data_IF_723438155385
#
_entry.id   IF_723438155385
#
_cell.length_a   1.000
_cell.length_b   1.000
_cell.length_c   1.000
_cell.angle_alpha   90.00
_cell.angle_beta   90.00
_cell.angle_gamma   90.00
#
_symmetry.space_group_name_H-M   'P 1'
#
loop_
_entity.id
_entity.type
_entity.pdbx_description
1 polymer ?
#
# COMPACT_ATOMS: atom_id res chain seq x y z
N UNK A 1 -13.82 -18.69 19.56
CA UNK A 1 -15.10 -17.86 20.67
C UNK A 1 -15.56 -19.09 22.09
N UNK A 2 -16.47 -20.67 20.91
CA UNK A 2 -16.66 -21.43 22.19
C UNK A 2 -16.05 -21.83 23.23
N UNK A 3 -14.89 -22.28 22.89
CA UNK A 3 -13.44 -22.85 23.65
C UNK A 3 -13.11 -22.04 24.74
N UNK A 4 -13.30 -20.43 24.44
CA UNK A 4 -12.51 -19.68 25.19
C UNK A 4 -13.89 -18.76 26.19
N UNK A 5 -15.30 -19.18 26.03
CA UNK A 5 -16.50 -19.12 26.69
C UNK A 5 -16.23 -19.82 27.82
N UNK A 6 -16.18 -21.22 26.94
CA UNK A 6 -16.03 -22.39 27.81
C UNK A 6 -14.95 -22.17 28.94
N UNK A 7 -13.84 -21.96 28.53
CA UNK A 7 -12.83 -22.05 30.30
C UNK A 7 -13.25 -20.68 30.67
N UNK A 8 -13.89 -19.65 30.28
CA UNK A 8 -14.34 -18.28 31.12
C UNK A 8 -15.59 -18.53 32.38
N UNK A 9 -16.01 -19.63 31.46
CA UNK A 9 -17.72 -19.93 32.45
C UNK A 9 -16.94 -21.29 33.62
N UNK A 10 -15.71 -21.85 33.77
CA UNK A 10 -15.53 -22.93 33.86
C UNK A 10 -14.75 -21.92 35.81
N UNK A 11 -14.10 -21.04 35.09
CA UNK A 11 -13.45 -20.48 35.88
C UNK A 11 -14.45 -19.38 36.48
N UNK A 12 -15.35 -18.97 36.13
CA UNK A 12 -16.10 -18.00 37.07
C UNK A 12 -17.03 -19.14 38.21
N UNK A 13 -17.33 -20.08 37.48
CA UNK A 13 -17.91 -21.55 38.87
C UNK A 13 -16.46 -21.33 39.65
N UNK A 14 -15.20 -21.70 39.24
CA UNK A 14 -14.32 -22.33 40.48
C UNK A 14 -13.60 -21.07 41.45
N UNK A 15 -13.98 -19.67 41.19
CA UNK A 15 -14.21 -18.23 41.64
C UNK A 15 -15.11 -18.42 42.48
N UNK A 16 -16.01 -18.83 42.16
CA UNK A 16 -17.77 -18.53 43.22
C UNK A 16 -17.36 -19.67 44.11
N UNK A 17 -16.98 -20.51 43.76
CA UNK A 17 -16.60 -21.88 45.03
C UNK A 17 -15.93 -21.40 45.99
N UNK A 18 -14.65 -20.83 45.30
CA UNK A 18 -13.71 -20.86 46.53
C UNK A 18 -13.51 -19.20 47.05
N UNK A 19 -14.54 -18.68 46.53
CA UNK A 19 -14.65 -17.35 47.28
C UNK A 19 -15.67 -17.50 48.75
N UNK A 20 -16.46 -18.37 48.63
CA UNK A 20 -16.97 -19.36 49.24
C UNK A 20 -16.41 -19.97 50.48
N UNK A 21 -15.46 -20.44 50.15
CA UNK A 21 -14.51 -21.25 50.94
C UNK A 21 -13.43 -20.82 51.98
N UNK A 22 -13.24 -19.39 51.31
CA UNK A 22 -12.08 -18.64 52.28
C UNK A 22 -10.58 -18.52 51.76
N UNK A 23 -10.33 -19.97 50.85
CA UNK A 23 -8.12 -20.60 50.18
C UNK A 23 -7.52 -19.07 49.83
N UNK A 24 -6.81 -18.67 50.40
CA UNK A 24 -6.14 -17.59 50.13
C UNK A 24 -4.82 -18.11 48.98
N UNK A 25 -4.41 -19.59 49.17
CA UNK A 25 -3.57 -19.88 47.98
C UNK A 25 -4.52 -20.21 46.46
N UNK A 26 -5.47 -20.49 46.49
CA UNK A 26 -6.19 -20.79 45.88
C UNK A 26 -6.32 -19.30 44.78
N UNK A 27 -5.90 -18.07 45.06
CA UNK A 27 -6.20 -16.89 44.25
C UNK A 27 -4.88 -16.76 43.61
N UNK A 28 -3.60 -17.21 43.76
CA UNK A 28 -2.47 -17.46 42.81
C UNK A 28 -3.12 -18.00 41.63
N UNK A 29 -3.79 -18.99 41.80
CA UNK A 29 -3.71 -20.49 40.66
C UNK A 29 -4.93 -19.75 39.59
N UNK A 30 -6.19 -19.26 40.61
CA UNK A 30 -6.83 -18.55 39.95
C UNK A 30 -6.64 -16.90 38.66
N UNK A 31 -5.73 -16.18 39.58
CA UNK A 31 -5.11 -15.27 39.03
C UNK A 31 -4.09 -15.28 37.31
N UNK A 32 -3.68 -16.56 37.77
CA UNK A 32 -2.93 -17.29 36.42
C UNK A 32 -3.65 -17.93 35.50
N UNK A 33 -4.80 -18.55 35.59
CA UNK A 33 -6.14 -18.99 34.74
C UNK A 33 -6.08 -17.56 34.08
N UNK A 34 -6.67 -16.57 35.15
CA UNK A 34 -8.00 -15.22 34.20
C UNK A 34 -6.73 -14.49 33.42
N UNK A 35 -5.79 -14.51 34.21
CA UNK A 35 -4.22 -13.95 32.60
C UNK A 35 -4.26 -14.34 31.54
N UNK A 36 -4.27 -16.02 31.85
CA UNK A 36 -4.03 -16.83 30.44
C UNK A 36 -5.56 -16.50 29.18
N UNK A 37 -6.10 -16.90 29.82
CA UNK A 37 -7.95 -16.59 29.27
C UNK A 37 -7.82 -14.89 28.40
N UNK A 38 -7.69 -13.85 29.48
CA UNK A 38 -7.53 -12.52 28.83
C UNK A 38 -6.61 -12.21 27.78
N UNK A 39 -5.43 -13.21 27.90
CA UNK A 39 -4.44 -12.72 26.96
C UNK A 39 -4.69 -13.78 25.73
N UNK A 40 -5.18 -14.64 25.96
CA UNK A 40 -5.76 -15.21 24.71
C UNK A 40 -6.99 -14.78 24.20
N UNK A 41 -7.77 -14.63 24.85
CA UNK A 41 -9.05 -13.24 23.87
C UNK A 41 -8.54 -12.08 23.89
N UNK A 42 -7.53 -11.64 24.60
CA UNK A 42 -6.77 -10.19 23.66
C UNK A 42 -6.12 -10.85 22.29
N UNK A 43 -5.67 -11.45 21.99
CA UNK A 43 -4.96 -11.98 21.03
C UNK A 43 -6.15 -12.44 20.28
N UNK A 44 -6.75 -12.61 19.99
CA UNK A 44 -8.16 -13.41 19.26
C UNK A 44 -9.03 -12.23 18.54
N UNK A 45 -8.81 -10.84 19.74
CA UNK A 45 -9.66 -9.84 19.11
C UNK A 45 -8.99 -8.52 18.67
N UNK A 46 -7.52 -9.08 18.78
CA UNK A 46 -6.51 -8.35 17.46
C UNK A 46 -6.59 -9.08 16.67
N UNK A 47 -6.62 -10.43 16.95
CA UNK A 47 -6.33 -11.32 15.21
C UNK A 47 -7.55 -11.13 14.60
N UNK A 48 -8.73 -10.63 14.60
CA UNK A 48 -9.79 -10.41 14.11
C UNK A 48 -10.03 -8.81 13.62
N UNK A 49 -9.81 -7.73 14.79
CA UNK A 49 -9.63 -6.79 13.90
C UNK A 49 -8.64 -6.59 12.79
N UNK A 50 -7.11 -7.05 13.06
CA UNK A 50 -6.61 -7.10 12.12
C UNK A 50 -6.89 -7.59 10.73
N UNK A 51 -7.65 -8.67 10.67
CA UNK A 51 -8.28 -9.43 9.10
C UNK A 51 -9.56 -7.98 8.48
N UNK A 52 -10.33 -7.67 9.60
CA UNK A 52 -11.14 -6.70 8.87
C UNK A 52 -10.49 -5.51 8.78
N UNK A 53 -9.40 -5.12 9.11
CA UNK A 53 -8.16 -4.06 8.50
C UNK A 53 -7.82 -4.76 7.16
N UNK A 54 -7.75 -5.49 7.12
CA UNK A 54 -7.11 -6.04 6.27
C UNK A 54 -7.80 -6.53 4.77
N UNK A 55 -9.00 -6.92 5.00
CA UNK A 55 -10.20 -6.65 4.22
C UNK A 55 -10.65 -5.51 3.58
N UNK A 56 -10.52 -4.38 4.63
CA UNK A 56 -11.38 -2.95 4.33
C UNK A 56 -10.04 -2.64 3.33
N UNK A 57 -8.79 -3.01 3.39
CA UNK A 57 -7.45 -2.21 2.52
C UNK A 57 -7.68 -2.87 1.15
N UNK A 58 -7.73 -4.38 1.13
CA UNK A 58 -7.93 -4.92 0.08
C UNK A 58 -9.32 -4.58 -0.97
N UNK A 59 -10.34 -4.04 0.14
CA UNK A 59 -11.53 -4.12 -0.71
C UNK A 59 -11.92 -2.45 -1.37
N UNK A 60 -10.79 -1.50 -0.67
CA UNK A 60 -10.45 -0.63 -1.34
C UNK A 60 -9.63 -0.46 -2.41
N UNK A 61 -8.97 -1.18 -2.22
CA UNK A 61 -7.30 -1.46 -3.54
C UNK A 61 -8.73 -1.96 -5.02
N UNK A 62 -9.26 -2.61 -4.54
CA UNK A 62 -9.73 -3.78 -5.64
C UNK A 62 -11.29 -2.81 -6.49
N UNK A 63 -11.98 -2.34 -5.47
CA UNK A 63 -12.80 -0.94 -6.44
C UNK A 63 -12.13 0.14 -6.69
N UNK A 64 -10.96 0.42 -6.29
CA UNK A 64 -10.21 1.73 -7.22
C UNK A 64 -9.81 1.40 -8.86
N UNK A 65 -8.86 -0.57 -8.41
CA UNK A 65 -8.83 -0.84 -10.01
C UNK A 65 -9.63 -1.08 -10.63
N UNK A 66 -10.85 -1.56 -10.19
CA UNK A 66 -11.91 -2.15 -11.09
C UNK A 66 -12.69 -0.50 -11.89
N UNK A 67 -12.74 0.85 -10.60
CA UNK A 67 -13.24 1.87 -10.92
C UNK A 67 -11.87 2.49 -12.30
N UNK A 68 -10.66 2.10 -12.40
CA UNK A 68 -9.62 2.76 -13.23
C UNK A 68 -9.98 1.98 -14.47
N UNK A 69 -10.14 0.50 -14.26
CA UNK A 69 -10.38 -0.53 -15.66
C UNK A 69 -11.75 -0.23 -16.33
N UNK A 70 -12.98 0.49 -15.55
CA UNK A 70 -13.81 1.00 -16.17
C UNK A 70 -13.73 2.49 -16.42
N UNK A 71 -12.63 2.88 -16.73
CA UNK A 71 -12.68 4.00 -17.74
C UNK A 71 -13.39 5.34 -16.41
N UNK A 72 -13.38 5.02 -14.71
CA UNK A 72 -14.25 5.90 -14.12
C UNK A 72 -13.00 6.33 -13.39
N UNK A 73 -12.14 6.68 -13.66
CA UNK A 73 -10.73 7.39 -12.79
C UNK A 73 -11.30 8.78 -12.70
N UNK A 74 -10.68 9.77 -11.81
CA UNK A 74 -10.67 11.50 -11.69
C UNK A 74 -10.62 11.42 -13.11
N UNK A 75 -9.43 11.31 -14.31
CA UNK A 75 -9.72 12.17 -15.20
C UNK A 75 -9.55 10.89 -16.40
N UNK A 76 -9.52 11.79 -17.68
CA UNK A 76 -8.97 10.62 -18.68
C UNK A 76 -8.59 9.58 -18.69
N UNK A 77 -7.63 8.38 -18.98
CA UNK A 77 -6.61 8.03 -19.13
C UNK A 77 -6.37 7.48 -20.15
N UNK A 78 -4.80 7.93 -21.19
CA UNK A 78 -4.30 7.19 -21.97
C UNK A 78 -4.63 5.63 -22.26
N UNK A 79 -4.70 5.09 -23.68
CA UNK A 79 -4.55 3.63 -23.69
C UNK A 79 -3.41 3.03 -23.23
N UNK A 80 -3.40 1.73 -23.37
CA UNK A 80 -1.92 0.84 -22.88
C UNK A 80 -2.01 0.66 -21.16
N UNK A 81 -0.57 0.17 -21.05
CA UNK A 81 0.22 -0.09 -19.81
C UNK A 81 -0.39 1.23 -18.56
N UNK A 82 -0.54 0.87 -17.60
CA UNK A 82 -0.61 1.98 -16.54
C UNK A 82 0.09 1.53 -15.52
N UNK A 83 0.86 1.97 -14.51
CA UNK A 83 1.63 2.12 -13.00
C UNK A 83 0.55 2.52 -12.45
N UNK A 84 -0.20 1.73 -11.23
CA UNK A 84 -1.17 2.30 -9.84
C UNK A 84 -0.35 2.16 -8.58
N UNK A 85 -0.34 2.66 -7.89
CA UNK A 85 0.36 2.87 -6.66
C UNK A 85 -0.83 3.32 -5.73
N UNK A 86 -1.16 2.31 -4.66
CA UNK A 86 -1.66 2.94 -3.69
C UNK A 86 -1.09 2.93 -2.46
N UNK A 87 -1.55 4.01 -1.91
CA UNK A 87 -0.70 4.51 -0.47
C UNK A 87 -1.70 4.03 1.36
N UNK A 88 -1.78 3.18 1.67
CA UNK A 88 -2.50 2.96 2.81
C UNK A 88 -2.15 2.98 3.92
N UNK A 89 -3.19 3.54 5.10
CA UNK A 89 -2.32 3.69 6.39
C UNK A 89 -2.62 2.01 6.92
N UNK A 90 -2.12 2.10 7.82
CA UNK A 90 -1.85 0.44 8.67
C UNK A 90 -3.46 0.04 9.34
N UNK A 91 -4.06 1.07 9.36
CA UNK A 91 -4.72 1.30 10.34
C UNK A 91 -6.61 1.35 9.70
N UNK A 92 -5.85 0.96 8.55
CA UNK A 92 -6.89 0.72 7.75
C UNK A 92 -7.50 2.18 7.06
N UNK A 93 -8.75 1.82 5.99
CA UNK A 93 -9.65 2.78 5.56
C UNK A 93 -10.58 3.24 6.53
N UNK A 94 -10.51 4.16 7.20
CA UNK A 94 -11.58 4.67 7.57
C UNK A 94 -12.65 5.29 7.06
N UNK A 95 -13.99 4.99 7.44
CA UNK A 95 -14.98 5.23 7.00
C UNK A 95 -15.61 6.82 7.17
N UNK A 96 -14.85 7.00 8.14
CA UNK A 96 -14.77 8.93 8.20
C UNK A 96 -13.83 9.64 7.64
N UNK A 97 -14.82 10.32 6.62
CA UNK A 97 -13.97 11.14 6.15
C UNK A 97 -13.56 12.65 6.51
N UNK A 98 -12.53 12.03 7.54
CA UNK A 98 -12.34 13.43 8.15
C UNK A 98 -10.78 14.30 8.06
N UNK A 99 -9.96 13.73 7.33
CA UNK A 99 -9.40 14.34 6.32
C UNK A 99 -9.47 15.96 5.59
N UNK A 100 -8.78 17.10 6.30
CA UNK A 100 -9.19 18.40 6.42
C UNK A 100 -8.24 18.26 4.54
N UNK A 101 -8.48 18.35 3.30
CA UNK A 101 -7.78 17.77 2.44
C UNK A 101 -7.37 19.52 1.51
N UNK A 102 -8.40 20.82 2.05
CA UNK A 102 -7.81 21.88 2.18
C UNK A 102 -6.66 22.60 2.07
N UNK A 103 -6.08 21.81 3.25
CA UNK A 103 -4.64 22.11 3.77
C UNK A 103 -3.67 21.70 2.50
N UNK A 104 -3.95 21.13 1.32
CA UNK A 104 -3.17 20.57 -0.25
C UNK A 104 -3.32 21.61 -0.96
N UNK A 105 -4.31 22.88 -0.87
CA UNK A 105 -3.93 23.23 -2.10
C UNK A 105 -3.00 24.09 -2.16
N UNK A 106 -2.41 24.53 -1.15
CA UNK A 106 -0.79 25.44 -1.60
C UNK A 106 0.22 24.40 -1.36
N UNK A 107 0.03 23.56 -1.94
CA UNK A 107 1.04 22.07 -1.36
C UNK A 107 1.24 21.42 -2.38
N UNK A 108 0.11 21.69 -4.03
CA UNK A 108 -0.29 20.68 -5.11
C UNK A 108 1.44 20.72 -5.94
N UNK A 109 2.40 21.65 -5.56
CA UNK A 109 3.80 21.25 -6.28
C UNK A 109 4.63 20.75 -5.60
N UNK A 110 4.31 19.60 -4.21
CA UNK A 110 4.63 18.57 -3.64
C UNK A 110 4.11 17.52 -3.59
N UNK A 111 3.33 17.21 -4.15
CA UNK A 111 2.33 16.02 -5.09
C UNK A 111 2.44 15.93 -6.01
N UNK A 112 3.93 15.55 -6.97
CA UNK A 112 4.41 15.63 -7.75
C UNK A 112 4.20 14.43 -8.42
N UNK A 113 3.59 14.43 -9.98
CA UNK A 113 3.65 12.80 -10.67
C UNK A 113 4.85 12.08 -10.64
N UNK A 114 4.45 11.00 -11.18
CA UNK A 114 5.64 10.54 -11.25
C UNK A 114 6.96 10.63 -12.25
N UNK A 115 6.31 11.04 -13.75
CA UNK A 115 6.86 11.42 -14.65
C UNK A 115 6.75 12.63 -15.07
N UNK A 116 5.91 13.05 -14.81
CA UNK A 116 5.40 14.83 -15.25
C UNK A 116 6.09 15.83 -14.71
N UNK A 117 6.09 17.07 -15.47
CA UNK A 117 5.86 18.65 -14.76
C UNK A 117 4.98 19.11 -15.33
N UNK A 118 4.30 19.94 -14.42
CA UNK A 118 3.39 20.91 -14.78
C UNK A 118 1.97 20.00 -13.07
N UNK A 119 1.35 21.17 -12.97
CA UNK A 119 0.45 21.05 -11.67
C UNK A 119 -0.71 21.19 -11.68
N UNK A 120 -1.74 20.76 -12.46
CA UNK A 120 -3.28 21.00 -12.18
C UNK A 120 -3.53 20.61 -10.95
N UNK A 121 -4.19 21.14 -10.60
CA UNK A 121 -4.99 20.66 -9.26
C UNK A 121 -6.86 20.76 -9.07
N UNK A 122 -7.23 19.97 -8.15
CA UNK A 122 -8.76 20.37 -8.01
C UNK A 122 -9.31 19.59 -6.94
N UNK A 123 -10.35 20.03 -6.26
CA UNK A 123 -10.93 19.11 -5.19
C UNK A 123 -12.23 18.62 -5.90
N UNK A 124 -12.14 17.25 -6.09
CA UNK A 124 -13.50 16.51 -5.52
C UNK A 124 -14.22 15.63 -4.29
N UNK A 125 -15.36 14.90 -5.25
CA UNK A 125 -15.80 14.20 -3.96
C UNK A 125 -14.97 12.94 -2.61
N UNK A 126 -13.81 12.81 -3.74
CA UNK A 126 -13.43 12.23 -3.23
C UNK A 126 -11.87 12.31 -2.49
N UNK A 127 -11.52 13.58 -2.18
CA UNK A 127 -10.52 14.80 -1.53
C UNK A 127 -9.49 15.54 -2.72
N UNK A 128 -8.70 15.15 -2.61
CA UNK A 128 -7.24 16.18 -3.49
C UNK A 128 -6.77 15.76 -4.46
N UNK A 129 -7.05 16.32 -5.62
CA UNK A 129 -6.68 15.41 -7.08
C UNK A 129 -5.44 16.39 -7.51
N UNK A 130 -4.04 16.42 -7.51
CA UNK A 130 -3.32 16.68 -8.77
C UNK A 130 -3.44 16.20 -9.88
N UNK A 131 -2.97 16.25 -11.06
CA UNK A 131 -3.29 15.86 -12.40
C UNK A 131 -2.41 16.36 -13.67
N UNK A 132 -1.84 15.97 -14.48
CA UNK A 132 -1.13 15.88 -15.60
C UNK A 132 -1.86 15.28 -17.08
N UNK A 133 -2.41 16.19 -17.96
CA UNK A 133 -2.12 15.10 -19.22
C UNK A 133 -1.70 16.22 -20.64
N UNK A 134 -1.49 15.40 -21.17
CA UNK A 134 -0.95 15.63 -22.36
C UNK A 134 -1.57 15.17 -23.70
N UNK A 135 -1.05 15.05 -24.99
CA UNK A 135 -1.38 14.71 -25.73
C UNK A 135 -0.77 12.93 -25.83
N UNK A 136 -0.41 12.81 -25.09
CA UNK A 136 0.03 11.34 -25.51
C UNK A 136 0.23 10.72 -23.97
N UNK A 137 0.25 11.59 -22.51
CA UNK A 137 0.40 10.86 -21.22
C UNK A 137 -0.67 11.58 -20.52
N UNK A 138 -0.88 10.41 -19.64
CA UNK A 138 -1.79 10.78 -18.36
C UNK A 138 -1.60 10.78 -16.79
N UNK A 139 -1.61 11.31 -15.92
CA UNK A 139 -1.10 10.89 -14.50
C UNK A 139 -1.66 11.75 -13.67
N UNK A 140 -1.94 10.92 -12.36
CA UNK A 140 -2.67 11.66 -11.65
C UNK A 140 -2.20 11.18 -10.15
N UNK A 141 -2.58 12.20 -9.10
CA UNK A 141 -2.16 11.40 -7.54
C UNK A 141 -3.51 12.24 -7.00
N UNK A 142 -4.21 11.11 -6.48
CA UNK A 142 -5.34 11.28 -5.64
C UNK A 142 -5.13 11.12 -4.23
N UNK A 143 -5.98 12.05 -3.63
CA UNK A 143 -5.57 12.29 -1.76
C UNK A 143 -6.59 12.11 -1.52
N UNK A 144 -7.32 11.09 -0.75
CA UNK A 144 -8.64 10.36 -0.18
C UNK A 144 -8.94 11.37 1.00
N UNK A 145 -9.90 11.51 1.16
CA UNK A 145 -10.26 12.64 2.50
C UNK A 145 -10.20 10.91 3.79
N UNK A 146 -10.45 9.51 3.19
CA UNK A 146 -10.02 8.94 4.30
C UNK A 146 -8.64 8.26 4.49
N UNK A 147 -7.75 9.09 4.02
CA UNK A 147 -6.34 9.13 4.17
C UNK A 147 -5.30 8.33 3.31
N UNK A 148 -6.37 7.79 2.42
CA UNK A 148 -5.53 6.97 1.23
C UNK A 148 -4.78 7.77 0.26
N UNK A 149 -4.29 7.32 -0.36
CA UNK A 149 -3.14 8.06 -1.71
C UNK A 149 -3.52 6.46 -3.10
N UNK A 150 -3.85 7.64 -4.60
CA UNK A 150 -3.72 6.59 -5.39
C UNK A 150 -2.95 7.67 -6.64
N UNK A 151 -1.97 7.10 -7.18
CA UNK A 151 -1.17 7.51 -8.24
C UNK A 151 -0.91 6.56 -8.78
N UNK A 152 -1.55 7.07 -10.23
CA UNK A 152 -1.74 6.48 -11.70
C UNK A 152 -0.73 7.25 -12.38
N UNK A 153 0.58 6.76 -13.20
CA UNK A 153 1.08 6.98 -14.40
C UNK A 153 1.23 5.91 -15.33
N UNK A 154 1.30 6.61 -16.57
CA UNK A 154 1.86 6.34 -18.05
C UNK A 154 3.01 6.33 -18.64
N UNK A 155 4.08 7.45 -18.22
CA UNK A 155 4.72 7.55 -18.51
C UNK A 155 6.04 6.98 -18.83
N UNK A 156 6.15 6.20 -17.94
CA UNK A 156 7.03 5.04 -17.57
C UNK A 156 6.93 4.04 -18.94
N UNK A 157 5.78 3.91 -19.80
CA UNK A 157 5.44 2.63 -20.96
C UNK A 157 6.05 3.48 -22.17
N UNK A 158 6.12 3.01 -23.49
CA UNK A 158 6.47 3.06 -24.57
C UNK A 158 5.26 2.44 -25.11
N UNK A 159 3.86 2.78 -25.21
CA UNK A 159 2.61 1.55 -25.71
C UNK A 159 2.79 1.43 -26.97
N UNK A 160 3.51 1.85 -27.76
CA UNK A 160 3.27 1.48 -29.36
C UNK A 160 4.58 0.37 -29.46
N UNK A 161 5.43 0.58 -28.86
CA UNK A 161 6.63 -0.56 -28.63
C UNK A 161 6.02 -1.67 -27.39
N UNK A 162 5.29 -1.85 -26.89
CA UNK A 162 4.54 -2.73 -25.59
C UNK A 162 6.50 -2.55 -24.52
N UNK A 163 6.46 -1.41 -24.60
CA UNK A 163 8.27 -1.02 -23.72
C UNK A 163 7.61 -0.55 -21.82
N UNK A 164 7.72 -1.53 -20.75
CA UNK A 164 8.40 -0.77 -19.83
C UNK A 164 9.90 0.04 -19.17
N UNK A 165 9.65 1.16 -19.24
CA UNK A 165 11.27 1.76 -19.02
C UNK A 165 11.40 1.43 -16.75
N UNK A 166 12.10 0.28 -17.22
CA UNK A 166 11.97 -0.27 -16.16
C UNK A 166 13.18 0.21 -14.69
N UNK A 167 14.22 0.84 -14.73
CA UNK A 167 15.23 1.20 -14.34
C UNK A 167 14.87 2.87 -13.87
N UNK A 168 13.95 3.60 -15.04
CA UNK A 168 13.53 4.76 -14.38
C UNK A 168 12.97 4.41 -13.76
N UNK A 169 11.50 3.85 -14.05
CA UNK A 169 9.82 3.21 -12.75
C UNK A 169 10.75 3.04 -11.63
N UNK A 170 11.63 2.10 -11.30
CA UNK A 170 12.19 2.00 -10.37
C UNK A 170 12.71 3.27 -9.38
N UNK A 171 13.82 4.02 -10.25
CA UNK A 171 13.98 5.21 -9.75
C UNK A 171 13.36 6.47 -9.21
N UNK A 172 12.44 6.65 -10.01
CA UNK A 172 10.90 7.32 -9.68
C UNK A 172 10.62 6.73 -8.29
N UNK A 173 9.95 5.93 -8.49
CA UNK A 173 9.70 5.61 -7.64
C UNK A 173 9.68 5.96 -6.26
N UNK A 174 11.40 5.19 -5.76
CA UNK A 174 12.00 5.94 -4.96
C UNK A 174 12.29 7.67 -4.26
N UNK A 175 12.56 7.86 -5.11
CA UNK A 175 12.59 9.09 -5.36
C UNK A 175 11.50 10.20 -4.62
N UNK A 176 10.23 9.99 -5.42
CA UNK A 176 8.53 10.50 -4.78
C UNK A 176 8.51 9.86 -3.88
N UNK A 177 8.45 8.81 -3.74
CA UNK A 177 7.55 8.23 -2.43
C UNK A 177 7.98 9.07 -1.15
N UNK A 178 9.01 9.21 -0.64
CA UNK A 178 9.69 10.10 0.38
C UNK A 178 8.93 11.41 0.46
N UNK A 179 8.97 11.95 -0.92
CA UNK A 179 7.17 13.05 -1.23
C UNK A 179 6.32 12.90 -0.68
N UNK A 180 5.43 12.01 -1.20
CA UNK A 180 4.20 11.52 -0.82
C UNK A 180 4.21 11.28 1.20
N UNK A 181 4.78 10.33 1.35
CA UNK A 181 4.88 10.24 3.07
C UNK A 181 5.32 11.71 3.50
N UNK A 182 5.70 12.82 3.20
CA UNK A 182 5.68 13.51 3.68
C UNK A 182 4.31 14.48 4.11
N UNK A 183 3.76 14.47 2.88
CA UNK A 183 2.60 15.10 2.53
C UNK A 183 1.54 14.51 3.79
N UNK A 184 1.33 13.16 3.45
CA UNK A 184 0.44 12.54 4.41
C UNK A 184 0.97 12.80 6.09
N UNK A 185 2.12 12.91 6.47
CA UNK A 185 2.56 13.16 7.94
C UNK A 185 2.14 14.88 8.05
N UNK A 186 2.06 15.54 7.12
CA UNK A 186 1.56 16.63 7.24
C UNK A 186 -0.06 17.16 7.48
N UNK A 187 -0.54 15.96 6.54
CA UNK A 187 -1.91 15.84 6.42
C UNK A 187 -2.15 14.79 8.56
N UNK A 188 -1.56 14.38 8.80
CA UNK A 188 -1.31 14.07 10.20
C UNK A 188 -1.76 12.58 10.17
N UNK A 189 -1.21 11.70 9.17
CA UNK A 189 -1.81 10.78 8.75
C UNK A 189 -0.14 10.10 8.72
N UNK A 190 -0.29 9.39 10.30
CA UNK A 190 1.51 8.93 10.74
C UNK A 190 1.74 7.33 9.78
N UNK A 191 2.72 7.27 9.83
CA UNK A 191 3.24 5.70 9.41
C UNK A 191 2.79 4.68 10.76
N UNK A 192 2.79 3.63 10.19
CA UNK A 192 2.89 2.82 8.83
C UNK A 192 1.84 2.83 7.80
N UNK A 193 2.79 2.99 6.90
CA UNK A 193 1.83 3.13 5.22
C UNK A 193 2.09 1.49 4.51
N UNK A 194 0.68 0.93 3.86
CA UNK A 194 1.20 -0.10 3.21
C UNK A 194 1.27 0.44 1.99
N UNK A 195 2.64 0.20 0.90
CA UNK A 195 2.53 0.44 -0.69
C UNK A 195 1.81 -0.87 -1.36
N UNK A 196 1.19 -0.81 -2.28
CA UNK A 196 0.43 -1.51 -3.08
C UNK A 196 1.01 -1.16 -4.61
N UNK A 197 1.49 -1.76 -5.07
CA UNK A 197 2.09 -1.52 -7.31
C UNK A 197 1.38 -2.31 -7.37
N UNK A 198 0.20 -2.11 -8.80
CA UNK A 198 0.02 -2.55 -9.44
C UNK A 198 0.50 -2.36 -10.89
N UNK A 199 0.22 -3.16 -11.99
CA UNK A 199 0.72 -2.72 -13.41
C UNK A 199 -0.23 -3.42 -14.52
N UNK A 200 -1.04 -1.90 -14.99
CA UNK A 200 -2.47 -2.67 -15.81
C UNK A 200 -2.20 -2.70 -17.15
N UNK A 201 -2.94 -3.42 -17.92
CA UNK A 201 -3.07 -3.31 -19.25
C UNK A 201 -1.34 -3.95 -19.99
N UNK A 202 -0.34 -4.65 -19.30
CA UNK A 202 1.23 -4.61 -19.51
C UNK A 202 1.10 -6.45 -20.44
N UNK A 203 0.05 -7.15 -20.80
CA UNK A 203 0.32 -8.24 -21.43
C UNK A 203 0.99 -7.94 -22.35
N UNK A 204 2.00 -8.43 -22.66
CA UNK A 204 3.20 -8.30 -23.78
C UNK A 204 4.05 -7.37 -23.89
N UNK A 205 3.87 -6.81 -22.67
CA UNK A 205 5.24 -5.85 -22.41
C UNK A 205 6.61 -6.33 -22.55
N UNK A 206 7.52 -5.84 -22.91
CA UNK A 206 8.89 -6.01 -22.00
C UNK A 206 9.91 -5.34 -21.40
N UNK A 207 10.34 -5.66 -20.32
CA UNK A 207 11.31 -4.55 -19.78
C UNK A 207 12.35 -4.04 -20.99
N UNK A 208 12.44 -2.88 -20.64
CA UNK A 208 13.63 -2.07 -21.32
C UNK A 208 14.58 -1.37 -20.50
N UNK A 209 15.42 -2.18 -19.96
CA UNK A 209 16.68 -1.89 -19.21
C UNK A 209 17.89 -1.07 -19.51
N UNK A 210 17.80 0.02 -19.91
CA UNK A 210 19.53 1.03 -20.07
C UNK A 210 19.49 1.10 -21.59
N UNK A 211 20.55 -0.10 -22.20
CA UNK A 211 20.71 -0.34 -23.40
C UNK A 211 20.18 -1.22 -24.17
N UNK A 212 19.37 -2.48 -23.37
CA UNK A 212 18.62 -3.37 -23.87
C UNK A 212 17.38 -4.03 -23.54
N UNK A 213 17.12 -4.66 -24.35
CA UNK A 213 15.90 -5.49 -23.86
C UNK A 213 15.28 -6.86 -23.46
N UNK A 214 14.64 -6.76 -22.43
CA UNK A 214 14.52 -7.77 -21.59
C UNK A 214 13.82 -9.42 -23.13
N UNK A 215 14.24 -9.62 -23.05
CA UNK A 215 13.83 -10.90 -24.42
C UNK A 215 12.39 -11.62 -23.83
N UNK A 216 12.28 -11.83 -22.95
CA UNK A 216 10.72 -12.72 -22.49
C UNK A 216 9.41 -11.47 -22.12
N UNK A 217 8.39 -11.38 -22.49
CA UNK A 217 6.90 -10.60 -22.28
C UNK A 217 6.58 -10.90 -20.88
N UNK A 218 5.53 -9.69 -20.44
CA UNK A 218 4.55 -10.20 -19.28
C UNK A 218 3.13 -10.80 -19.81
N UNK A 219 2.84 -12.02 -18.99
CA UNK A 219 2.13 -13.11 -19.43
C UNK A 219 0.80 -12.36 -19.09
N UNK A 220 0.99 -11.57 -18.46
CA UNK A 220 -0.39 -11.71 -17.73
C UNK A 220 -0.98 -9.95 -17.88
N UNK A 221 -2.13 -9.54 -17.85
CA UNK A 221 -2.61 -8.07 -17.98
C UNK A 221 -2.44 -7.25 -16.80
N UNK A 222 -2.57 -8.18 -16.07
CA UNK A 222 -2.63 -6.98 -14.41
C UNK A 222 -1.37 -8.32 -13.85
N UNK A 223 -0.34 -7.64 -13.34
CA UNK A 223 0.89 -7.72 -11.91
C UNK A 223 0.29 -6.85 -11.04
N UNK A 224 0.30 -7.36 -9.93
CA UNK A 224 0.22 -7.18 -8.45
C UNK A 224 1.58 -7.37 -7.62
N UNK A 225 2.30 -6.59 -7.58
CA UNK A 225 3.78 -6.67 -6.98
C UNK A 225 3.45 -7.50 -5.23
N UNK A 226 4.30 -7.71 -4.58
CA UNK A 226 3.89 -7.55 -3.20
C UNK A 226 3.86 -6.23 -2.35
N UNK A 227 3.07 -6.32 -1.48
CA UNK A 227 2.84 -5.06 -0.33
C UNK A 227 4.23 -4.75 0.01
N UNK A 228 4.26 -3.91 0.56
CA UNK A 228 5.74 -3.28 0.88
C UNK A 228 4.99 -2.39 1.81
N UNK A 229 5.86 -2.52 3.44
CA UNK A 229 5.58 -1.83 4.36
C UNK A 229 6.77 -0.69 4.60
N UNK A 230 5.99 0.63 5.12
CA UNK A 230 6.71 2.01 5.32
C UNK A 230 6.92 2.17 6.82
N UNK A 231 8.30 2.21 7.61
CA UNK A 231 7.74 2.72 8.91
C UNK A 231 8.67 3.98 9.21
N UNK A 232 8.64 4.34 9.94
CA UNK A 232 9.43 5.69 10.13
C UNK A 232 11.11 5.56 10.00
N UNK A 233 11.48 4.63 10.25
CA UNK A 233 12.83 4.44 10.17
C UNK A 233 13.24 3.66 9.07
N UNK A 234 12.42 3.87 7.41
CA UNK A 234 13.08 3.39 6.41
C UNK A 234 14.23 4.18 5.89
N UNK A 235 15.57 4.28 6.41
CA UNK A 235 16.22 4.87 6.02
C UNK A 235 17.03 4.49 4.77
N UNK A 236 16.47 3.19 3.77
CA UNK A 236 16.67 2.67 2.55
C UNK A 236 15.26 2.14 2.38
N UNK A 237 14.47 3.29 2.08
CA UNK A 237 12.97 2.74 1.22
C UNK A 237 13.76 1.84 -0.15
N UNK A 238 14.87 2.15 -0.36
CA UNK A 238 15.41 1.24 -1.83
C UNK A 238 15.16 -0.54 -1.18
N UNK A 239 15.80 -0.89 0.14
CA UNK A 239 15.62 -2.26 0.17
C UNK A 239 14.42 -2.57 0.71
N UNK A 240 13.86 -1.90 1.44
CA UNK A 240 11.89 -2.09 1.47
C UNK A 240 11.43 -2.43 -0.12
N UNK A 241 11.09 -1.32 -1.13
CA UNK A 241 10.79 -1.66 -2.50
C UNK A 241 11.49 -2.78 -3.28
N UNK A 242 12.71 -3.69 -2.87
CA UNK A 242 13.42 -4.13 -3.63
C UNK A 242 12.47 -5.87 -3.92
N UNK A 243 11.80 -6.30 -2.85
CA UNK A 243 10.64 -7.46 -2.72
C UNK A 243 10.17 -7.28 -3.90
N UNK A 244 9.31 -6.13 -4.31
CA UNK A 244 8.54 -5.85 -5.28
C UNK A 244 8.90 -5.47 -6.94
N UNK A 245 10.28 -5.29 -7.02
CA UNK A 245 11.15 -4.74 -8.05
C UNK A 245 11.47 -6.32 -8.09
N UNK A 246 12.58 -7.51 -7.64
CA UNK A 246 12.52 -8.60 -7.63
C UNK A 246 11.31 -9.15 -8.72
N UNK A 247 9.88 -9.29 -8.28
CA UNK A 247 8.95 -10.18 -9.14
C UNK A 247 8.22 -9.39 -10.04
N UNK A 248 8.68 -8.06 -10.05
CA UNK A 248 8.36 -7.41 -11.34
C UNK A 248 9.58 -8.05 -12.75
N UNK A 249 10.94 -8.27 -12.63
CA UNK A 249 11.72 -8.85 -13.07
C UNK A 249 11.36 -10.12 -13.56
N UNK A 250 10.88 -11.00 -12.13
CA UNK A 250 10.38 -12.73 -12.22
C UNK A 250 9.34 -12.32 -13.60
N UNK A 251 8.79 -11.43 -13.80
CA UNK A 251 7.99 -11.75 -15.08
C UNK A 251 7.85 -11.33 -16.26
N UNK A 252 9.55 -11.40 -16.42
CA UNK A 252 10.47 -11.34 -17.65
C UNK A 252 11.79 -12.26 -17.96
N UNK A 253 11.30 -13.41 -16.67
CA UNK A 253 12.36 -14.14 -16.55
C UNK A 253 13.48 -14.08 -15.92
N UNK A 254 13.82 -13.06 -15.04
CA UNK A 254 15.08 -12.44 -14.66
C UNK A 254 14.85 -12.58 -12.70
N UNK A 255 15.64 -13.33 -12.28
CA UNK A 255 15.72 -13.74 -10.99
C UNK A 255 15.22 -12.78 -10.19
N UNK A 256 16.15 -11.28 -10.31
CA UNK A 256 15.75 -10.34 -9.50
C UNK A 256 16.41 -8.63 -10.25
N UNK A 257 16.11 -7.88 -9.43
CA UNK A 257 16.30 -6.63 -10.32
C UNK A 257 17.72 -6.36 -10.13
N UNK A 258 18.11 -5.90 -11.44
CA UNK A 258 19.00 -5.97 -12.25
C UNK A 258 19.66 -4.19 -12.07
N UNK A 259 18.72 -3.42 -11.10
CA UNK A 259 19.55 -2.01 -10.36
C UNK A 259 19.69 -2.40 -8.59
N UNK A 260 20.10 -3.79 -8.52
CA UNK A 260 20.99 -3.82 -7.38
C UNK A 260 22.01 -4.74 -7.54
N UNK A 261 22.69 -4.80 -6.37
CA UNK A 261 24.11 -5.45 -6.48
C UNK A 261 24.20 -6.00 -5.04
N UNK A 262 24.54 -6.71 -4.52
CA UNK A 262 24.39 -7.71 -2.71
C UNK A 262 23.26 -6.55 -2.16
N UNK A 263 22.00 -6.77 -2.88
CA UNK A 263 20.76 -6.27 -1.64
C UNK A 263 21.14 -4.58 -1.90
N UNK A 264 22.02 -4.17 -2.14
CA UNK A 264 21.94 -2.27 -2.02
C UNK A 264 22.06 -2.16 -3.61
N UNK A 265 21.28 -1.09 -3.64
CA UNK A 265 20.67 -0.43 -5.25
C UNK A 265 21.60 0.25 -6.06
N UNK A 266 22.41 -0.05 -7.25
CA UNK A 266 23.47 0.91 -7.44
C UNK A 266 22.76 2.36 -8.09
N UNK A 267 24.22 3.21 -7.47
CA UNK A 267 23.75 4.51 -7.31
C UNK A 267 24.37 5.04 -8.61
N UNK A 268 23.44 5.37 -9.87
CA UNK A 268 24.51 6.28 -10.82
C UNK A 268 24.36 7.74 -10.88
N UNK A 269 25.92 8.31 -11.18
CA UNK A 269 26.23 9.05 -11.63
C UNK A 269 25.59 9.77 -12.21
#
# INVERSE_FOLDING_TARGET
MRDLVEKAGLLEKKIKSLSEQGEKEALIHITQEMSEILSTALSRFQSVTQKETDDNILSFIFRRLEAIKNDEAPIPLHPGGKAIIHIVPIHGVKDDLSLDVSILRDKSQQLPQLCQGGFNFRFNFDGFLTYNRTNHKSSYVQVFRNGCMEIVENGIFKSADKLIYISRFEEILIHVLPKYLKILKECKIWVPHFVYITLSGVKGYSLYHNTFLVAHEIEKDELRLPKVLLEESDDALEVSLKPAFDVLWNSVGIHGSLNYVEGTRIQRK
#
